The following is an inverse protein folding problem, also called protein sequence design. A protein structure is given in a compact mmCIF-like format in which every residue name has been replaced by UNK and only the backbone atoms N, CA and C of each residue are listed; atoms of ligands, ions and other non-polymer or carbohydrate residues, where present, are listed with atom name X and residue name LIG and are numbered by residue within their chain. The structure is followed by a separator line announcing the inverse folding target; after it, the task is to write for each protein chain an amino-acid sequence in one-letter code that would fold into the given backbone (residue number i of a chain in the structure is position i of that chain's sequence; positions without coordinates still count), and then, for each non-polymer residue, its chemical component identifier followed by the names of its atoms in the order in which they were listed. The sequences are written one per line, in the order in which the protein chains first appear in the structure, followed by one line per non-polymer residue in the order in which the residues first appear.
data_IF_469639306691
#
_entry.id   IF_469639306691
#
_cell.length_a   1.000
_cell.length_b   1.000
_cell.length_c   1.000
_cell.angle_alpha   90.00
_cell.angle_beta   90.00
_cell.angle_gamma   90.00
#
_symmetry.space_group_name_H-M   'P 1'
#
loop_
_entity.id
_entity.type
_entity.pdbx_description
1 polymer ?
#
# COMPACT_ATOMS: atom_id res chain seq x y z
N UNK A 1 -36.85 4.58 -7.07
CA UNK A 1 -35.13 4.90 -7.20
C UNK A 1 -34.04 3.79 -6.95
N UNK A 2 -33.34 2.94 -7.75
CA UNK A 2 -32.08 2.10 -6.97
C UNK A 2 -31.66 2.78 -5.92
N UNK A 3 -30.98 2.06 -5.47
CA UNK A 3 -30.27 2.29 -4.11
C UNK A 3 -28.90 2.98 -4.43
N UNK A 4 -28.32 3.59 -3.84
CA UNK A 4 -27.20 4.04 -4.15
C UNK A 4 -25.92 2.99 -4.26
N UNK A 5 -24.80 3.13 -4.87
CA UNK A 5 -24.04 1.99 -4.93
C UNK A 5 -22.44 2.78 -5.11
N UNK A 6 -21.35 2.11 -4.32
CA UNK A 6 -19.99 2.77 -4.14
C UNK A 6 -19.58 2.03 -5.93
N UNK A 7 -18.65 2.63 -6.79
CA UNK A 7 -17.87 2.15 -7.92
C UNK A 7 -16.61 1.66 -7.65
N UNK A 8 -15.95 2.21 -6.69
CA UNK A 8 -14.20 2.02 -6.58
C UNK A 8 -13.66 3.07 -5.05
N UNK A 9 -12.50 2.28 -4.65
CA UNK A 9 -11.44 2.87 -3.79
C UNK A 9 -10.98 3.69 -4.59
N UNK A 10 -10.95 5.19 -3.89
CA UNK A 10 -9.98 6.25 -4.46
C UNK A 10 -8.71 6.30 -3.62
N UNK A 11 -8.73 5.88 -2.72
CA UNK A 11 -7.58 6.05 -1.55
C UNK A 11 -7.94 5.35 -0.33
N UNK A 12 -6.81 5.09 0.44
CA UNK A 12 -6.75 4.70 1.99
C UNK A 12 -5.86 5.37 3.01
N UNK A 13 -5.97 5.14 3.91
CA UNK A 13 -4.90 6.36 4.83
C UNK A 13 -4.57 5.70 5.46
N UNK A 14 -2.60 5.45 5.54
CA UNK A 14 -1.92 4.54 6.61
C UNK A 14 -1.21 5.17 7.76
N UNK A 15 -1.57 5.12 9.01
CA UNK A 15 -0.52 5.22 9.87
C UNK A 15 1.05 4.72 10.13
N UNK A 16 1.96 5.95 10.05
CA UNK A 16 3.20 5.22 9.55
C UNK A 16 4.31 5.51 10.82
N UNK A 17 5.05 4.91 11.10
CA UNK A 17 5.94 5.34 12.25
C UNK A 17 7.31 6.51 11.82
N UNK A 18 7.47 6.05 10.41
CA UNK A 18 8.73 6.90 9.71
C UNK A 18 8.44 7.08 8.63
N UNK A 19 8.29 8.38 7.95
CA UNK A 19 7.66 8.54 6.90
C UNK A 19 8.92 8.64 5.73
N UNK A 20 10.09 9.12 6.08
CA UNK A 20 10.83 8.69 4.95
C UNK A 20 10.85 7.10 4.80
N UNK A 21 11.25 6.40 5.69
CA UNK A 21 11.31 5.25 5.65
C UNK A 21 10.65 4.12 5.11
N UNK A 22 8.95 4.95 4.84
CA UNK A 22 7.80 4.30 4.58
C UNK A 22 8.10 4.64 2.84
N UNK A 23 8.26 6.17 2.38
CA UNK A 23 8.45 6.44 1.23
C UNK A 23 9.12 5.77 0.50
N UNK A 24 10.24 5.37 1.07
CA UNK A 24 11.52 5.02 0.45
C UNK A 24 11.33 3.41 0.41
N UNK A 25 10.32 2.61 0.84
CA UNK A 25 10.38 1.36 0.82
C UNK A 25 9.09 1.45 -0.59
N UNK A 26 8.40 2.30 -0.45
CA UNK A 26 7.23 1.93 -1.40
C UNK A 26 7.31 2.41 -2.75
N UNK A 27 8.70 3.42 -2.89
CA UNK A 27 8.86 3.92 -3.70
C UNK A 27 10.09 3.05 -4.77
N UNK A 28 11.20 2.62 -4.09
CA UNK A 28 12.28 2.17 -4.37
C UNK A 28 11.66 0.49 -4.37
N UNK A 29 11.30 0.10 -3.95
CA UNK A 29 10.54 -1.08 -3.76
C UNK A 29 9.93 -1.92 -4.41
N UNK A 30 8.69 -1.25 -4.17
CA UNK A 30 6.94 -1.09 -4.65
C UNK A 30 7.04 -0.06 -6.09
N UNK A 31 7.70 0.72 -6.64
CA UNK A 31 7.93 1.15 -7.65
C UNK A 31 6.43 2.48 -7.71
N UNK A 32 6.08 2.71 -6.54
CA UNK A 32 5.33 3.77 -6.61
C UNK A 32 5.67 5.40 -6.49
N UNK A 33 4.90 5.76 -6.64
CA UNK A 33 4.99 7.29 -7.42
C UNK A 33 4.83 8.39 -5.83
N UNK A 34 5.97 8.51 -5.60
CA UNK A 34 5.70 9.54 -4.12
C UNK A 34 5.01 11.29 -4.67
N UNK A 35 4.23 11.85 -3.91
CA UNK A 35 3.75 12.97 -4.06
C UNK A 35 3.24 13.66 -2.54
N UNK A 36 4.39 14.70 -2.63
CA UNK A 36 4.34 15.94 -1.85
C UNK A 36 2.90 16.85 -2.01
N UNK A 37 1.81 16.98 -1.21
CA UNK A 37 1.33 17.97 -1.35
C UNK A 37 0.82 18.77 0.13
N UNK A 38 1.35 20.60 -0.26
CA UNK A 38 1.13 21.17 0.60
C UNK A 38 -0.09 21.68 0.53
N UNK A 39 -0.71 21.82 1.74
CA UNK A 39 -2.62 22.58 1.79
C UNK A 39 -2.40 24.07 1.66
N UNK A 40 -3.22 24.68 1.32
CA UNK A 40 -3.48 25.75 0.76
C UNK A 40 -3.75 26.60 2.27
N UNK A 41 -4.51 26.17 3.48
CA UNK A 41 -5.07 26.31 4.56
C UNK A 41 -3.42 26.80 5.56
N UNK A 42 -2.64 26.41 5.17
CA UNK A 42 -1.15 26.08 5.50
C UNK A 42 -0.96 24.70 6.61
N UNK A 43 -0.47 24.65 7.14
CA UNK A 43 -0.10 23.38 7.86
C UNK A 43 0.89 22.18 7.55
N UNK A 44 1.49 21.28 7.79
CA UNK A 44 2.50 19.94 7.60
C UNK A 44 2.10 19.47 6.32
N UNK A 45 2.91 19.78 4.84
CA UNK A 45 2.80 18.56 3.97
C UNK A 45 1.81 17.36 3.94
N UNK A 46 1.39 17.38 3.29
CA UNK A 46 0.79 15.62 3.53
C UNK A 46 1.49 14.48 2.59
N UNK A 47 1.63 13.64 2.58
CA UNK A 47 2.36 12.51 1.71
C UNK A 47 1.37 11.29 1.02
N UNK A 48 1.71 11.20 -0.34
CA UNK A 48 1.12 10.25 -0.49
C UNK A 48 1.50 9.28 -1.67
N UNK A 49 1.14 8.10 -2.26
CA UNK A 49 1.98 7.17 -2.34
C UNK A 49 1.30 6.73 -3.79
N UNK A 50 1.54 7.08 -4.97
CA UNK A 50 0.23 7.35 -6.03
C UNK A 50 1.18 5.22 -7.02
N UNK A 51 -0.30 4.74 -7.07
CA UNK A 51 -0.45 3.57 -7.99
C UNK A 51 -1.27 3.01 -9.22
N UNK A 52 -1.25 2.88 -9.91
CA UNK A 52 -2.90 2.66 -11.16
C UNK A 52 -3.35 3.95 -10.78
N UNK A 53 -4.64 3.97 -10.62
CA UNK A 53 -5.30 5.41 -10.22
C UNK A 53 -6.34 5.43 -8.77
N UNK A 54 -5.02 4.57 -8.00
CA UNK A 54 -5.01 5.05 -6.59
C UNK A 54 -4.22 5.35 -5.98
N UNK A 55 -4.35 5.80 -4.65
CA UNK A 55 -3.23 6.31 -4.08
C UNK A 55 -3.73 5.73 -2.22
N UNK A 56 -2.14 5.74 -1.53
CA UNK A 56 -2.45 5.38 -0.24
C UNK A 56 -1.66 6.81 0.47
N UNK A 57 -2.64 7.81 1.16
CA UNK A 57 -1.93 8.85 2.02
C UNK A 57 -1.81 8.35 3.04
N UNK A 58 -0.33 8.80 3.48
CA UNK A 58 0.56 8.22 4.53
C UNK A 58 0.60 9.73 5.82
N UNK A 59 0.08 9.07 7.36
CA UNK A 59 0.22 10.16 8.02
C UNK A 59 1.00 9.61 9.55
N UNK A 60 1.82 10.63 9.86
CA UNK A 60 2.64 10.38 10.76
C UNK A 60 1.76 10.02 12.07
N UNK A 61 2.20 8.76 12.93
CA UNK A 61 1.40 8.49 13.62
C UNK A 61 1.37 9.79 15.24
N UNK A 62 2.36 9.78 15.23
CA UNK A 62 2.69 11.05 15.87
C UNK A 62 1.73 12.13 16.06
N UNK A 63 1.52 12.81 14.49
CA UNK A 63 0.69 14.13 14.25
C UNK A 63 -0.32 13.72 13.52
N UNK A 64 -1.47 12.96 14.27
CA UNK A 64 -2.72 12.88 13.57
C UNK A 64 -3.29 13.78 12.77
N UNK A 65 -3.93 13.80 11.67
CA UNK A 65 -4.80 14.41 10.87
C UNK A 65 -6.39 14.04 11.48
N UNK A 66 -7.26 14.94 11.76
CA UNK A 66 -8.69 14.53 11.64
C UNK A 66 -9.49 15.07 10.56
N UNK A 67 -10.98 14.61 10.36
CA UNK A 67 -10.84 13.00 11.08
C UNK A 67 -9.65 11.94 10.43
N UNK A 68 -10.36 10.87 11.56
CA UNK A 68 -9.18 9.67 11.15
C UNK A 68 -9.81 8.55 11.37
N UNK A 69 -9.79 7.00 11.60
CA UNK A 69 -10.11 5.62 11.83
C UNK A 69 -10.24 5.94 13.71
N UNK A 70 -10.87 5.16 14.31
CA UNK A 70 -11.21 5.13 15.66
C UNK A 70 -9.55 4.64 16.40
N UNK A 71 -9.16 3.65 15.38
CA UNK A 71 -7.71 3.46 15.87
C UNK A 71 -6.63 3.85 15.03
N UNK A 72 -6.00 4.61 14.75
CA UNK A 72 -5.08 5.09 14.21
C UNK A 72 -3.71 4.65 14.43
N UNK A 73 -3.54 3.19 14.28
CA UNK A 73 -2.44 2.95 14.46
C UNK A 73 -1.20 2.17 13.48
N UNK A 74 0.20 1.98 13.67
CA UNK A 74 0.81 1.67 12.90
C UNK A 74 0.84 -0.33 12.45
N UNK A 75 1.09 -0.43 11.18
CA UNK A 75 0.99 -2.02 11.33
C UNK A 75 -0.29 -2.86 10.84
N UNK A 76 -1.60 -2.43 10.82
CA UNK A 76 -2.72 -2.31 11.16
C UNK A 76 -3.19 -3.18 10.05
N UNK A 77 -2.72 -2.42 8.87
CA UNK A 77 -2.90 -2.86 7.69
C UNK A 77 -2.78 -3.95 6.67
N UNK A 78 -3.55 -4.76 5.86
CA UNK A 78 -3.21 -5.80 5.08
C UNK A 78 -4.31 -5.05 4.07
N UNK A 79 -3.10 -5.73 2.91
CA UNK A 79 -3.60 -4.64 1.39
C UNK A 79 -3.26 -5.64 0.40
N UNK A 80 -4.01 -6.18 -0.97
CA UNK A 80 -3.76 -6.79 -1.40
C UNK A 80 -3.46 -6.23 -3.12
N UNK A 81 -2.23 -5.85 -3.91
CA UNK A 81 -1.75 -5.28 -5.01
C UNK A 81 -1.89 -6.19 -6.05
N UNK A 82 -2.57 -6.01 -6.65
CA UNK A 82 -2.10 -6.50 -8.51
C UNK A 82 -1.23 -5.63 -9.14
N UNK A 83 -0.62 -6.80 -9.87
CA UNK A 83 0.47 -6.43 -10.92
C UNK A 83 0.46 -7.30 -12.38
N UNK A 84 1.18 -6.33 -13.18
CA UNK A 84 1.27 -7.21 -14.42
C UNK A 84 2.63 -8.01 -14.58
N UNK A 85 3.99 -7.44 -13.58
CA UNK A 85 4.69 -8.36 -14.03
C UNK A 85 4.65 -9.43 -13.14
N UNK A 86 5.11 -10.83 -13.59
CA UNK A 86 5.27 -12.32 -12.92
C UNK A 86 5.62 -12.14 -11.60
N UNK A 87 4.99 -13.19 -11.00
CA UNK A 87 5.35 -13.28 -9.45
C UNK A 87 6.70 -13.58 -9.72
N UNK A 88 7.27 -14.16 -10.60
CA UNK A 88 9.10 -14.72 -10.71
C UNK A 88 9.82 -13.83 -10.75
N UNK A 89 9.30 -12.81 -11.67
CA UNK A 89 10.42 -11.29 -11.62
C UNK A 89 10.13 -10.55 -10.47
N UNK A 90 9.10 -10.05 -9.58
CA UNK A 90 8.82 -9.94 -8.03
C UNK A 90 10.27 -10.92 -7.18
N UNK A 91 10.03 -11.91 -7.03
CA UNK A 91 11.24 -12.76 -6.27
C UNK A 91 12.44 -12.17 -6.89
N UNK A 92 12.45 -12.29 -7.90
CA UNK A 92 13.84 -11.61 -7.92
C UNK A 92 14.40 -10.18 -7.69
N UNK A 93 13.30 -9.36 -7.94
CA UNK A 93 13.15 -8.09 -7.34
C UNK A 93 13.61 -7.93 -6.03
N UNK A 94 12.60 -8.57 -5.37
CA UNK A 94 13.05 -8.68 -4.13
C UNK A 94 14.22 -8.99 -3.03
N UNK A 95 14.38 -9.98 -4.02
CA UNK A 95 16.09 -10.57 -3.07
C UNK A 95 16.86 -9.67 -3.73
N UNK A 96 16.71 -9.17 -4.56
CA UNK A 96 18.10 -7.86 -4.82
C UNK A 96 17.89 -6.55 -3.98
N UNK A 97 16.52 -6.70 -3.13
CA UNK A 97 16.26 -5.21 -2.44
C UNK A 97 16.49 -6.14 -0.81
N UNK A 98 16.80 -7.29 -0.67
CA UNK A 98 17.09 -7.66 0.59
C UNK A 98 15.68 -7.72 1.82
N UNK A 99 14.75 -7.75 0.54
CA UNK A 99 12.91 -8.57 1.23
C UNK A 99 12.40 -9.37 1.58
N UNK A 100 12.86 -10.31 2.37
CA UNK A 100 12.07 -11.90 2.38
C UNK A 100 10.82 -11.90 2.16
N UNK A 101 9.98 -12.98 1.82
CA UNK A 101 8.87 -13.59 1.01
C UNK A 101 8.60 -14.29 2.47
N UNK A 102 7.75 -13.92 3.13
CA UNK A 102 6.79 -14.50 4.39
C UNK A 102 6.14 -15.82 3.79
N UNK A 103 5.18 -15.19 2.99
CA UNK A 103 4.53 -16.44 2.04
C UNK A 103 4.49 -16.65 0.71
N UNK A 104 4.24 -17.82 0.29
CA UNK A 104 4.06 -17.78 -1.89
C UNK A 104 5.19 -18.05 -2.42
N UNK A 105 5.20 -18.40 -3.03
CA UNK A 105 3.86 -18.27 -4.27
C UNK A 105 2.64 -19.53 -3.74
N UNK A 106 1.69 -18.89 -3.77
CA UNK A 106 0.30 -19.61 -3.16
C UNK A 106 -0.69 -18.97 -4.17
N UNK A 107 -1.80 -19.79 -4.19
CA UNK A 107 -3.10 -19.78 -5.01
C UNK A 107 -4.07 -18.75 -4.04
N UNK A 108 -4.71 -17.62 -4.34
CA UNK A 108 -6.04 -17.29 -3.69
C UNK A 108 -6.80 -16.92 -4.24
N UNK A 109 -7.89 -15.88 -3.90
CA UNK A 109 -9.05 -15.40 -4.67
C UNK A 109 -8.91 -14.35 -4.31
N UNK A 110 -8.82 -13.62 -5.60
CA UNK A 110 -9.06 -12.21 -5.73
C UNK A 110 -10.55 -11.71 -5.69
N UNK A 111 -10.76 -10.35 -5.70
CA UNK A 111 -12.45 -10.10 -6.29
C UNK A 111 -12.98 -10.07 -7.49
N UNK A 112 -11.73 -10.42 -8.89
CA UNK A 112 -12.41 -10.70 -9.83
C UNK A 112 -11.79 -12.08 -10.32
N UNK A 113 -11.22 -13.15 -9.56
CA UNK A 113 -10.79 -14.07 -10.01
C UNK A 113 -9.71 -14.80 -9.15
N UNK A 114 -9.08 -15.96 -9.58
CA UNK A 114 -8.09 -16.61 -9.04
C UNK A 114 -6.30 -16.13 -9.37
N UNK A 115 -5.78 -15.70 -7.78
CA UNK A 115 -4.55 -15.14 -7.99
C UNK A 115 -3.62 -16.14 -7.48
N UNK A 116 -2.23 -15.82 -8.09
CA UNK A 116 -0.73 -15.77 -7.66
C UNK A 116 -0.42 -15.02 -6.94
N UNK A 117 0.11 -15.37 -5.59
CA UNK A 117 0.06 -13.85 -4.64
C UNK A 117 1.63 -14.21 -3.48
N UNK A 118 2.29 -13.57 -3.49
CA UNK A 118 3.25 -13.65 -2.47
C UNK A 118 2.71 -12.32 -1.44
N UNK A 119 3.65 -12.55 -0.17
CA UNK A 119 3.39 -12.13 0.87
C UNK A 119 4.48 -11.13 1.58
N UNK A 120 4.72 -9.93 2.15
CA UNK A 120 5.93 -9.35 2.41
C UNK A 120 5.48 -8.66 3.78
N UNK A 121 6.06 -7.76 4.00
CA UNK A 121 5.75 -6.83 5.17
C UNK A 121 6.70 -5.85 5.01
N UNK A 122 5.75 -4.28 5.09
CA UNK A 122 7.12 -2.94 4.66
C UNK A 122 7.49 -3.00 6.36
N UNK A 123 8.09 -1.48 6.69
CA UNK A 123 8.76 -1.41 7.68
C UNK A 123 7.70 -1.17 9.23
N UNK A 124 6.45 -0.90 8.79
CA UNK A 124 5.58 -0.89 10.28
C UNK A 124 4.84 -2.36 10.43
N UNK A 125 5.49 -3.29 9.62
CA UNK A 125 4.39 -4.73 9.50
C UNK A 125 3.78 -4.69 8.94
N UNK A 126 3.07 -3.69 7.58
CA UNK A 126 1.74 -4.01 7.27
C UNK A 126 1.60 -5.04 6.32
N UNK A 127 1.34 -6.33 6.41
CA UNK A 127 0.87 -6.81 5.30
C UNK A 127 0.85 -6.81 4.31
N UNK A 128 1.57 -7.03 3.07
CA UNK A 128 1.10 -6.52 1.41
C UNK A 128 1.62 -7.58 0.72
N UNK A 129 0.66 -7.96 -0.32
CA UNK A 129 0.36 -9.23 -0.91
C UNK A 129 0.74 -8.54 -2.55
N UNK A 130 1.25 -9.13 -3.20
CA UNK A 130 1.29 -8.95 -4.48
C UNK A 130 0.95 -10.05 -5.33
N UNK A 131 0.10 -9.84 -6.27
CA UNK A 131 -0.41 -10.75 -6.77
C UNK A 131 -0.78 -10.87 -8.20
N UNK A 132 -0.63 -11.73 -8.99
CA UNK A 132 -0.87 -11.95 -10.49
C UNK A 132 -2.56 -12.43 -10.75
N UNK A 133 -3.20 -12.09 -11.55
CA UNK A 133 -4.45 -13.07 -11.67
C UNK A 133 -4.25 -13.93 -12.87
N UNK A 134 -4.74 -14.93 -12.87
CA UNK A 134 -4.14 -16.10 -13.16
C UNK A 134 -5.45 -17.08 -13.75
#
# INVERSE_FOLDING_TARGET
MDKPDLHSIDHIVMQVFDVPETIKFYTEILGMTHIEFQPPTGGPARQSLHFGAQKINIHDVSAPFVPHARNPVVGAVDLCFITQQSIGDWQQHLAKCGIAIEVGPVRKIGANGPLLSIYIRDPDGNLIEISNYI
#
